data_IF_475547607100
#
_entry.id   IF_475547607100
#
_cell.length_a   1.000
_cell.length_b   1.000
_cell.length_c   1.000
_cell.angle_alpha   90.00
_cell.angle_beta   90.00
_cell.angle_gamma   90.00
#
_symmetry.space_group_name_H-M   'P 1'
#
loop_
_entity.id
_entity.type
_entity.pdbx_description
1 polymer ?
#
# COMPACT_ATOMS: atom_id res chain seq x y z
N UNK A 1 28.36 -1.53 17.20
CA UNK A 1 28.97 -1.41 15.89
C UNK A 1 27.46 -0.86 15.02
N UNK A 2 26.96 0.72 14.60
CA UNK A 2 25.89 0.96 13.58
C UNK A 2 26.31 0.39 12.32
N UNK A 3 25.26 -0.84 11.75
CA UNK A 3 25.66 -0.91 10.69
C UNK A 3 25.17 0.18 9.63
N UNK A 4 26.02 -0.18 8.42
CA UNK A 4 24.91 0.98 7.41
C UNK A 4 24.55 -0.42 6.31
N UNK A 5 23.65 -0.33 6.27
CA UNK A 5 22.37 -1.41 5.34
C UNK A 5 22.23 -0.93 4.02
N UNK A 6 22.59 -1.42 3.15
CA UNK A 6 22.44 -0.43 1.88
C UNK A 6 21.41 -1.83 0.58
N UNK A 7 20.65 -2.64 1.34
CA UNK A 7 20.52 -4.04 0.81
C UNK A 7 19.06 -3.33 0.12
N UNK A 8 18.30 -2.48 0.35
CA UNK A 8 16.94 -1.76 0.13
C UNK A 8 16.39 -1.13 0.84
N UNK A 9 15.40 -0.31 0.61
CA UNK A 9 14.93 0.98 1.80
C UNK A 9 13.82 0.21 2.30
N UNK A 10 13.39 -0.92 2.15
CA UNK A 10 12.48 -1.48 2.41
C UNK A 10 12.46 -2.14 4.27
N UNK A 11 14.29 -1.91 4.26
CA UNK A 11 14.87 -2.05 5.88
C UNK A 11 14.49 -1.37 6.26
N UNK A 12 14.00 -0.09 6.30
CA UNK A 12 13.62 1.20 6.97
C UNK A 12 12.82 0.83 8.75
N UNK A 13 13.30 1.28 9.54
CA UNK A 13 12.33 1.09 10.64
C UNK A 13 12.02 2.47 11.22
N UNK A 14 10.07 2.13 11.25
CA UNK A 14 9.67 3.48 12.34
C UNK A 14 10.33 4.25 13.14
N UNK A 15 10.25 5.36 12.70
CA UNK A 15 10.80 6.34 13.61
C UNK A 15 9.95 6.61 15.52
N UNK A 16 10.35 6.92 16.22
CA UNK A 16 9.74 7.66 17.26
C UNK A 16 8.42 8.36 17.15
N UNK A 17 7.95 9.42 16.12
CA UNK A 17 6.99 9.87 16.37
C UNK A 17 6.02 9.07 15.06
N UNK A 18 6.54 7.48 14.30
CA UNK A 18 5.30 6.82 13.48
C UNK A 18 5.13 6.08 14.75
N UNK A 19 5.81 5.15 15.48
CA UNK A 19 5.53 4.66 16.81
C UNK A 19 4.35 5.25 17.74
N UNK A 20 4.33 6.37 17.77
CA UNK A 20 3.70 7.01 18.64
C UNK A 20 2.01 6.98 18.23
N UNK A 21 2.24 7.34 16.84
CA UNK A 21 1.30 7.76 16.11
C UNK A 21 0.44 6.12 15.71
N UNK A 22 0.96 5.02 15.50
CA UNK A 22 0.58 4.25 15.54
C UNK A 22 -0.33 3.54 16.68
N UNK A 23 0.71 3.62 17.71
CA UNK A 23 -0.05 3.63 19.32
C UNK A 23 -1.22 4.15 19.55
N UNK A 24 -1.15 5.31 18.94
CA UNK A 24 -2.49 6.64 19.62
C UNK A 24 -3.25 6.25 18.48
N UNK A 25 -3.49 5.40 17.65
CA UNK A 25 -4.52 5.73 16.31
C UNK A 25 -5.61 5.39 16.79
N UNK A 26 -6.90 5.95 16.28
CA UNK A 26 -8.16 5.33 16.64
C UNK A 26 -8.32 4.66 15.28
N UNK A 27 -9.23 3.23 16.21
CA UNK A 27 -9.01 1.74 15.05
C UNK A 27 -10.55 1.49 15.22
N UNK A 28 -11.08 0.51 14.49
CA UNK A 28 -11.87 -0.24 13.96
C UNK A 28 -12.17 -1.23 13.05
N UNK A 29 -13.12 -1.40 12.69
CA UNK A 29 -13.58 -2.81 11.56
C UNK A 29 -13.27 -2.67 10.43
N UNK A 30 -12.10 -2.38 9.59
CA UNK A 30 -11.96 -2.07 8.09
C UNK A 30 -12.82 -2.74 7.31
N UNK A 31 -13.32 -3.82 7.41
CA UNK A 31 -14.23 -4.78 6.80
C UNK A 31 -15.72 -4.28 6.69
N UNK A 32 -16.30 -3.58 7.58
CA UNK A 32 -17.36 -2.58 7.72
C UNK A 32 -16.63 -0.99 7.42
N UNK A 33 -15.98 -0.66 6.89
CA UNK A 33 -15.59 0.62 7.11
C UNK A 33 -15.62 1.84 8.40
N UNK A 34 -15.53 0.99 9.64
CA UNK A 34 -15.21 1.59 10.47
C UNK A 34 -14.03 2.56 11.30
N UNK A 35 -13.03 2.02 10.55
CA UNK A 35 -11.65 2.04 11.00
C UNK A 35 -11.42 3.73 10.31
N UNK A 36 -11.43 4.85 11.59
CA UNK A 36 -11.17 6.17 10.93
C UNK A 36 -9.46 6.17 10.34
N UNK A 37 -8.80 5.75 10.96
CA UNK A 37 -6.72 6.10 10.78
C UNK A 37 -6.62 5.89 9.38
N UNK A 38 -7.43 3.85 8.62
CA UNK A 38 -7.57 3.70 7.24
C UNK A 38 -8.60 4.49 6.51
N UNK A 39 -9.42 5.07 7.21
CA UNK A 39 -10.27 5.84 6.08
C UNK A 39 -9.54 7.66 5.67
N UNK A 40 -9.08 7.96 6.44
CA UNK A 40 -8.43 9.08 6.70
C UNK A 40 -7.40 8.70 5.53
N UNK A 41 -6.48 8.18 6.07
CA UNK A 41 -5.17 7.73 5.02
C UNK A 41 -5.39 7.35 3.38
N UNK A 42 -6.76 6.66 3.26
CA UNK A 42 -7.46 6.35 1.75
C UNK A 42 -7.69 7.50 1.33
N UNK A 43 -8.56 8.94 2.21
CA UNK A 43 -8.94 9.72 1.37
C UNK A 43 -8.04 10.81 1.19
N UNK A 44 -7.06 10.97 2.06
CA UNK A 44 -5.50 11.29 1.84
C UNK A 44 -4.67 10.94 0.46
N UNK A 45 -4.83 9.73 0.40
CA UNK A 45 -3.98 8.86 -0.74
C UNK A 45 -4.38 9.49 -2.77
N UNK A 46 -5.97 9.29 -1.99
CA UNK A 46 -7.23 9.53 -3.00
C UNK A 46 -6.99 10.99 -3.65
N UNK A 47 -7.19 11.98 -2.60
CA UNK A 47 -7.16 13.28 -2.75
C UNK A 47 -5.16 13.68 -3.07
N UNK A 48 -4.27 13.39 -2.41
CA UNK A 48 -3.13 13.67 -3.19
C UNK A 48 -2.45 13.20 -4.88
N UNK A 49 -3.40 11.89 -5.07
CA UNK A 49 -3.26 11.91 -6.79
C UNK A 49 -4.17 12.19 -7.58
N UNK A 50 -5.18 12.90 -6.85
CA UNK A 50 -6.54 13.57 -7.66
C UNK A 50 -7.50 12.16 -8.07
N UNK A 51 -7.62 11.28 -7.49
CA UNK A 51 -8.73 10.19 -8.23
C UNK A 51 -10.01 10.34 -6.97
N UNK A 52 -10.80 9.81 -7.05
CA UNK A 52 -12.45 9.25 -6.74
C UNK A 52 -11.78 8.50 -4.98
N UNK A 53 -10.79 7.54 -5.39
CA UNK A 53 -11.19 6.67 -4.18
C UNK A 53 -9.20 5.99 -3.96
N UNK A 54 -9.05 5.40 -2.97
CA UNK A 54 -8.06 4.68 -2.67
C UNK A 54 -8.26 3.47 -1.79
N UNK A 55 -7.64 2.49 -1.69
CA UNK A 55 -7.19 1.54 -1.11
C UNK A 55 -6.19 0.82 -0.22
N UNK A 56 -6.42 0.74 0.96
CA UNK A 56 -5.09 0.42 1.78
C UNK A 56 -4.92 -1.35 1.69
N UNK A 57 -3.43 -1.84 1.18
CA UNK A 57 -3.33 -2.84 1.63
C UNK A 57 -2.08 -3.29 1.80
N UNK A 58 -2.30 -4.59 1.86
CA UNK A 58 -0.58 -4.96 3.05
C UNK A 58 0.45 -5.15 2.48
N UNK A 59 0.69 -5.07 1.02
CA UNK A 59 1.83 -5.27 0.36
C UNK A 59 1.37 -4.29 -0.96
N UNK A 60 2.39 -3.96 -1.63
CA UNK A 60 2.58 -3.58 -3.10
C UNK A 60 2.38 -4.11 -3.86
N UNK A 61 2.79 -5.70 -3.55
CA UNK A 61 1.80 -6.71 -4.41
C UNK A 61 0.89 -7.51 -4.90
N UNK A 62 0.38 -7.20 -3.68
CA UNK A 62 -1.13 -7.35 -3.35
C UNK A 62 -2.13 -5.98 -4.06
N UNK A 63 -1.46 -4.90 -3.81
CA UNK A 63 -1.94 -3.39 -4.93
C UNK A 63 -1.81 -4.05 -6.37
N UNK A 64 -1.05 -4.38 -6.74
CA UNK A 64 -0.91 -4.18 -8.53
C UNK A 64 -1.26 -5.81 -8.28
N UNK A 65 -1.57 -6.72 -7.44
CA UNK A 65 -2.73 -8.29 -7.85
C UNK A 65 -4.04 -7.38 -7.85
N UNK A 66 -4.86 -6.67 -7.53
CA UNK A 66 -6.09 -6.09 -7.25
C UNK A 66 -6.04 -5.30 -8.07
N UNK A 67 -5.36 -4.68 -9.01
CA UNK A 67 -5.36 -3.80 -9.93
C UNK A 67 -5.61 -4.42 -11.18
N UNK A 68 -4.79 -5.34 -11.19
CA UNK A 68 -4.87 -6.26 -12.40
C UNK A 68 -6.28 -7.11 -12.75
N UNK A 69 -6.68 -7.46 -11.52
CA UNK A 69 -7.61 -8.29 -11.23
C UNK A 69 -8.81 -7.34 -11.45
N UNK A 70 -9.31 -6.45 -10.99
CA UNK A 70 -10.02 -5.25 -11.39
C UNK A 70 -9.88 -4.71 -12.77
N UNK A 71 -8.91 -4.94 -13.45
CA UNK A 71 -8.85 -4.11 -15.00
C UNK A 71 -8.87 -5.37 -16.15
N UNK A 72 -9.02 -6.64 -15.47
CA UNK A 72 -8.94 -7.52 -16.67
C UNK A 72 -10.03 -8.80 -16.12
N UNK A 73 -10.52 -9.21 -16.80
CA UNK A 73 -11.37 -10.56 -17.32
C UNK A 73 -9.94 -11.83 -17.58
N UNK A 74 -10.72 -13.10 -17.21
CA UNK A 74 -10.09 -14.14 -17.80
C UNK A 74 -9.62 -14.27 -19.15
N UNK A 75 -8.90 -14.59 -19.46
CA UNK A 75 -8.16 -14.13 -20.98
C UNK A 75 -7.58 -13.11 -21.54
N UNK A 76 -8.23 -12.25 -20.56
CA UNK A 76 -7.08 -10.93 -21.33
C UNK A 76 -5.80 -10.66 -20.69
N UNK A 77 -5.07 -9.84 -21.78
CA UNK A 77 -3.49 -9.80 -21.92
C UNK A 77 -3.26 -8.16 -21.10
N UNK A 78 -2.45 -8.26 -20.24
CA UNK A 78 -1.40 -7.13 -20.00
C UNK A 78 -0.28 -6.88 -20.74
N UNK A 79 0.14 -5.54 -21.32
CA UNK A 79 0.93 -5.29 -22.01
C UNK A 79 2.16 -4.58 -20.73
N UNK A 80 2.73 -4.91 -20.39
CA UNK A 80 4.23 -4.98 -19.29
C UNK A 80 5.45 -4.96 -19.98
N UNK A 81 6.38 -4.00 -18.97
CA UNK A 81 7.82 -4.27 -19.33
C UNK A 81 8.45 -5.40 -19.07
N UNK A 82 9.43 -6.01 -19.54
CA UNK A 82 10.10 -7.46 -19.42
C UNK A 82 10.65 -7.62 -17.84
N UNK A 83 11.15 -6.45 -17.43
CA UNK A 83 11.58 -6.13 -15.84
C UNK A 83 10.82 -5.89 -14.90
N UNK A 84 9.37 -5.32 -15.25
CA UNK A 84 8.27 -5.10 -14.39
C UNK A 84 8.42 -5.76 -13.10
N UNK A 85 7.99 -5.28 -11.90
CA UNK A 85 7.89 -6.04 -10.34
C UNK A 85 7.11 -6.91 -10.37
N UNK A 86 5.71 -6.50 -11.14
CA UNK A 86 4.62 -7.86 -11.60
C UNK A 86 4.79 -8.59 -12.11
N UNK A 87 5.97 -8.61 -13.21
CA UNK A 87 6.48 -10.06 -14.12
C UNK A 87 7.46 -10.63 -12.97
N UNK A 88 7.52 -10.70 -12.31
CA UNK A 88 8.92 -11.10 -11.55
C UNK A 88 8.62 -11.14 -10.25
N UNK A 89 7.42 -10.82 -9.42
CA UNK A 89 7.52 -11.39 -8.22
C UNK A 89 5.56 -10.64 -8.22
#
# INVERSE_FOLDING_TARGET
>A
MKIIDMRSDTITLPTEKMRRAMYEAEVGDDVYGEDPTVNELEQLAASMLEKEAALFTTSGTMSNLLAVLTHTHLGDEVILGSKAHIFWY
#
